data_IF_114454966353
#
_entry.id   IF_114454966353
#
_cell.length_a   1.000
_cell.length_b   1.000
_cell.length_c   1.000
_cell.angle_alpha   90.00
_cell.angle_beta   90.00
_cell.angle_gamma   90.00
#
_symmetry.space_group_name_H-M   'P 1'
#
loop_
_entity.id
_entity.type
_entity.pdbx_description
1 polymer ?
#
# COMPACT_ATOMS: atom_id res chain seq x y z
N UNK A 1 -8.90 10.74 -1.70
CA UNK A 1 -8.98 9.73 -1.36
C UNK A 1 -8.77 8.56 -1.95
N UNK A 2 -8.72 7.18 -1.74
CA UNK A 2 -8.29 6.10 -2.48
C UNK A 2 -9.31 4.87 -2.04
N UNK A 3 -9.97 4.05 -2.63
CA UNK A 3 -10.51 3.18 -2.22
C UNK A 3 -10.44 1.69 -3.35
N UNK A 4 -10.28 0.75 -2.53
CA UNK A 4 -9.99 -0.93 -3.02
C UNK A 4 -10.13 -1.72 -1.92
N UNK A 5 -9.77 -2.77 -2.80
CA UNK A 5 -10.38 -3.98 -2.43
C UNK A 5 -8.81 -4.40 -2.02
N UNK A 6 -8.82 -5.34 -0.98
CA UNK A 6 -7.37 -5.38 -0.03
C UNK A 6 -6.61 -6.70 -0.69
N UNK A 7 -5.50 -6.51 -1.42
CA UNK A 7 -4.83 -8.11 -1.95
C UNK A 7 -3.86 -8.07 -0.97
N UNK A 8 -3.62 -9.23 -0.08
CA UNK A 8 -2.50 -8.92 0.75
C UNK A 8 -1.84 -9.56 0.59
N UNK A 9 -0.26 -9.22 1.26
CA UNK A 9 0.89 -9.82 0.95
C UNK A 9 1.47 -10.20 2.35
N UNK A 10 2.17 -11.57 2.68
CA UNK A 10 3.18 -10.90 4.00
C UNK A 10 4.88 -11.09 3.24
N UNK A 11 5.83 -10.67 3.96
CA UNK A 11 7.15 -11.16 3.86
C UNK A 11 7.84 -11.28 5.10
N UNK A 12 8.36 -12.39 4.92
CA UNK A 12 9.17 -12.82 6.18
C UNK A 12 10.95 -12.07 6.41
N UNK A 13 10.91 -11.98 7.20
CA UNK A 13 12.86 -11.97 7.40
C UNK A 13 13.62 -13.06 7.24
N UNK A 14 14.26 -12.64 5.84
CA UNK A 14 15.22 -13.24 5.36
C UNK A 14 16.31 -14.20 5.59
N UNK A 15 16.51 -15.35 6.11
CA UNK A 15 17.82 -16.43 7.26
C UNK A 15 18.21 -17.53 6.10
N UNK A 16 18.52 -16.87 5.05
CA UNK A 16 19.54 -17.83 4.41
C UNK A 16 20.95 -16.61 4.44
N UNK A 17 21.86 -17.54 3.25
CA UNK A 17 22.97 -17.07 3.07
C UNK A 17 23.04 -15.67 2.21
N UNK A 18 23.75 -14.65 3.00
CA UNK A 18 24.01 -13.60 1.88
C UNK A 18 25.42 -13.82 1.44
N UNK A 19 25.77 -13.80 -0.10
CA UNK A 19 26.73 -13.70 -0.59
C UNK A 19 27.51 -12.09 -0.27
N UNK A 20 28.91 -12.86 0.03
CA UNK A 20 29.84 -11.62 0.21
C UNK A 20 30.18 -10.80 -1.17
N UNK A 21 29.51 -10.65 -2.19
CA UNK A 21 30.25 -10.47 -3.08
C UNK A 21 30.36 -9.01 -2.96
N UNK A 22 31.15 -8.43 -4.11
CA UNK A 22 31.03 -6.96 -4.14
C UNK A 22 30.88 -6.83 -5.94
N UNK A 23 30.26 -5.62 -6.48
CA UNK A 23 30.04 -5.02 -7.65
C UNK A 23 29.39 -5.97 -8.55
N UNK A 24 30.06 -6.51 -9.72
CA UNK A 24 29.15 -7.32 -10.55
C UNK A 24 28.46 -8.88 -9.89
N UNK A 25 29.12 -9.29 -9.40
CA UNK A 25 29.51 -10.72 -8.93
C UNK A 25 27.83 -10.59 -8.10
N UNK A 26 27.44 -9.34 -6.84
CA UNK A 26 26.03 -8.97 -6.39
C UNK A 26 25.17 -8.82 -6.93
N UNK A 27 25.07 -7.85 -7.89
CA UNK A 27 24.75 -7.29 -8.89
C UNK A 27 23.71 -8.79 -9.48
N UNK A 28 24.77 -9.70 -10.69
CA UNK A 28 24.62 -10.83 -10.99
C UNK A 28 23.48 -12.06 -9.63
N UNK A 29 24.10 -12.11 -8.68
CA UNK A 29 23.10 -13.16 -8.08
C UNK A 29 22.07 -11.95 -7.35
N UNK A 30 21.50 -10.89 -7.30
CA UNK A 30 20.38 -10.33 -7.14
C UNK A 30 19.32 -10.37 -7.63
N UNK A 31 19.82 -10.36 -9.28
CA UNK A 31 18.87 -10.50 -10.27
C UNK A 31 18.55 -12.02 -10.75
N UNK A 32 19.57 -12.96 -10.77
CA UNK A 32 19.18 -14.26 -11.16
C UNK A 32 18.74 -15.14 -10.12
N UNK A 33 19.10 -14.88 -8.66
CA UNK A 33 18.52 -15.54 -7.25
C UNK A 33 17.16 -14.49 -6.28
N UNK A 34 17.65 -13.79 -6.28
CA UNK A 34 17.44 -12.91 -5.08
C UNK A 34 15.64 -12.81 -5.55
N UNK A 35 15.67 -11.74 -6.69
CA UNK A 35 14.45 -10.78 -7.29
C UNK A 35 13.30 -11.93 -7.81
N UNK A 36 14.63 -13.93 -8.65
CA UNK A 36 13.66 -15.08 -8.82
C UNK A 36 13.16 -15.70 -8.31
N UNK A 37 13.41 -15.61 -6.41
CA UNK A 37 13.08 -17.06 -6.64
C UNK A 37 13.39 -16.80 -4.70
N UNK A 38 13.93 -15.76 -4.24
CA UNK A 38 14.15 -15.04 -2.70
C UNK A 38 12.74 -14.38 -2.35
N UNK A 39 12.62 -13.34 -3.33
CA UNK A 39 11.66 -12.26 -2.95
C UNK A 39 11.21 -12.31 -4.46
N UNK A 40 10.32 -12.87 -5.07
CA UNK A 40 9.74 -12.93 -6.70
C UNK A 40 8.80 -11.31 -6.30
N UNK A 41 9.08 -10.22 -6.48
CA UNK A 41 8.62 -9.13 -6.92
C UNK A 41 7.55 -8.77 -8.09
N UNK A 42 8.25 -10.13 -9.20
CA UNK A 42 7.52 -9.58 -10.64
C UNK A 42 6.39 -10.67 -10.66
N UNK A 43 6.73 -12.26 -10.08
CA UNK A 43 5.27 -12.56 -10.04
C UNK A 43 4.07 -12.04 -9.18
N UNK A 44 4.46 -11.36 -7.99
CA UNK A 44 3.70 -10.78 -6.53
C UNK A 44 3.08 -9.60 -8.02
N UNK A 45 3.38 -9.21 -8.92
CA UNK A 45 2.90 -8.22 -9.90
C UNK A 45 2.31 -8.83 -11.16
N UNK A 46 2.18 -9.34 -11.06
CA UNK A 46 1.14 -10.74 -12.21
C UNK A 46 0.11 -11.02 -11.45
N UNK A 47 0.11 -11.25 -10.27
CA UNK A 47 -1.19 -11.16 -9.43
C UNK A 47 -2.50 -10.45 -9.48
N UNK A 48 -2.21 -9.36 -9.51
CA UNK A 48 -2.60 -7.97 -9.26
C UNK A 48 -3.76 -7.45 -10.44
N UNK A 49 -4.74 -7.67 -9.85
CA UNK A 49 -6.24 -7.49 -10.32
C UNK A 49 -6.50 -5.60 -10.44
N UNK A 50 -7.97 -5.22 -11.43
CA UNK A 50 -8.03 -3.88 -11.33
C UNK A 50 -8.94 -3.85 -10.34
N UNK A 51 -8.38 -3.01 -8.53
CA UNK A 51 -9.16 -2.25 -8.08
C UNK A 51 -8.87 -2.48 -6.93
N UNK A 52 -7.56 -3.24 -6.84
CA UNK A 52 -7.12 -4.01 -5.45
C UNK A 52 -5.92 -2.74 -5.30
N UNK A 53 -5.92 -2.91 -3.72
CA UNK A 53 -5.44 -2.25 -2.59
C UNK A 53 -4.11 -3.15 -2.01
N UNK A 54 -2.74 -2.65 -2.52
CA UNK A 54 -2.12 -3.56 -2.07
C UNK A 54 -1.60 -3.34 -0.81
N UNK A 55 -1.77 -4.74 0.18
CA UNK A 55 -1.43 -4.51 1.80
C UNK A 55 0.41 -5.24 1.85
N UNK A 56 0.73 -4.49 1.92
CA UNK A 56 2.42 -5.36 2.80
C UNK A 56 2.82 -5.56 4.00
N UNK A 57 2.40 -6.23 4.31
CA UNK A 57 3.30 -6.57 5.67
C UNK A 57 4.41 -7.28 5.87
N UNK A 58 5.45 -5.93 5.84
CA UNK A 58 6.73 -6.46 5.78
C UNK A 58 7.51 -6.83 7.20
N UNK A 59 6.70 -7.20 8.42
CA UNK A 59 7.46 -7.80 9.19
C UNK A 59 7.79 -6.70 10.32
N UNK A 60 7.41 -5.61 9.36
CA UNK A 60 7.71 -4.10 10.21
C UNK A 60 9.20 -4.01 10.19
N UNK A 61 10.11 -4.48 8.96
CA UNK A 61 11.93 -3.98 8.74
C UNK A 61 11.91 -2.72 7.72
N UNK A 62 12.67 -2.08 8.62
CA UNK A 62 13.18 -0.82 7.86
C UNK A 62 14.15 -1.16 6.30
N UNK A 63 13.08 -1.33 5.51
CA UNK A 63 14.10 -1.60 4.18
C UNK A 63 12.63 -1.08 2.96
N UNK A 64 13.55 -0.66 2.17
CA UNK A 64 12.74 -0.15 0.65
C UNK A 64 12.70 -1.14 -0.03
N UNK A 65 11.33 -2.40 0.24
CA UNK A 65 11.09 -2.82 -0.46
C UNK A 65 10.35 -2.64 -1.81
N UNK A 66 9.55 -1.73 -1.98
CA UNK A 66 8.69 -1.30 -2.87
C UNK A 66 9.60 0.14 -3.43
N UNK A 67 9.90 0.48 -4.39
CA UNK A 67 9.94 1.55 -5.04
C UNK A 67 9.42 2.28 -6.03
N UNK A 68 9.83 3.12 -7.09
CA UNK A 68 8.84 3.69 -8.44
C UNK A 68 8.88 2.89 -9.14
N UNK A 69 10.12 1.49 -9.73
CA UNK A 69 9.42 1.52 -10.84
C UNK A 69 9.00 -0.01 -9.96
N UNK A 70 8.51 -0.62 -9.56
CA UNK A 70 7.24 -1.56 -8.31
C UNK A 70 6.39 -1.24 -8.69
N UNK A 71 5.83 0.76 -8.24
CA UNK A 71 5.17 1.01 -7.97
C UNK A 71 4.51 1.77 -8.55
N UNK A 72 4.43 2.17 -9.49
CA UNK A 72 3.95 2.38 -10.98
C UNK A 72 3.80 0.96 -11.71
N UNK A 73 4.56 -0.33 -11.67
CA UNK A 73 3.90 -1.30 -12.11
C UNK A 73 2.68 -1.87 -11.69
N UNK A 74 2.52 -1.66 -10.02
CA UNK A 74 1.61 -2.29 -9.67
C UNK A 74 -0.23 -1.48 -10.10
N UNK A 75 0.23 -0.02 -10.24
CA UNK A 75 -0.71 1.00 -10.54
C UNK A 75 -1.10 0.38 -12.17
N UNK A 76 -0.31 0.06 -13.32
CA UNK A 76 -0.52 -0.38 -13.88
C UNK A 76 -1.21 -1.14 -14.79
N UNK A 77 -0.56 -2.61 -13.54
CA UNK A 77 -1.52 -3.79 -13.59
C UNK A 77 -3.24 -3.56 -12.78
N UNK A 78 -3.73 -2.38 -12.39
CA UNK A 78 -4.99 -2.06 -11.71
C UNK A 78 -5.12 -1.98 -10.56
N UNK A 79 -3.92 -1.99 -9.34
CA UNK A 79 -4.02 -1.59 -8.25
C UNK A 79 -4.25 -0.26 -8.03
N UNK A 80 -5.35 0.50 -7.32
CA UNK A 80 -5.56 1.89 -6.53
C UNK A 80 -4.70 2.42 -5.95
N UNK A 81 -3.50 1.42 -5.01
CA UNK A 81 -3.11 2.28 -4.07
C UNK A 81 -2.43 1.36 -3.27
N UNK A 82 -0.83 1.24 -2.65
CA UNK A 82 -0.21 0.65 -1.92
C UNK A 82 -0.38 1.15 0.15
N UNK A 83 -0.53 -0.22 0.46
CA UNK A 83 -0.17 0.03 1.83
C UNK A 83 1.07 -0.90 2.67
N UNK A 84 1.41 -0.18 3.39
CA UNK A 84 2.88 -1.10 4.32
C UNK A 84 2.81 -0.75 5.34
N UNK A 85 3.34 -1.73 6.67
CA UNK A 85 3.93 -1.29 7.76
C UNK A 85 5.43 -1.57 7.44
N UNK A 86 6.19 -1.53 6.43
CA UNK A 86 7.39 -1.13 6.26
C UNK A 86 8.23 -0.07 5.41
N UNK A 87 9.12 0.21 5.07
CA UNK A 87 9.97 0.75 4.25
C UNK A 87 9.52 0.84 2.71
N UNK A 88 9.73 2.17 2.34
CA UNK A 88 9.32 2.30 1.02
C UNK A 88 10.72 3.76 0.54
N UNK A 89 10.84 3.09 -0.56
CA UNK A 89 12.08 3.95 -1.34
C UNK A 89 11.74 4.77 -2.41
N UNK A 90 12.49 5.67 -3.02
CA UNK A 90 12.24 6.68 -4.41
C UNK A 90 10.86 7.79 -4.28
N UNK A 91 11.07 7.66 -3.03
CA UNK A 91 9.84 8.63 -2.43
C UNK A 91 9.25 10.14 -3.63
N UNK A 92 10.58 10.66 -4.02
CA UNK A 92 10.39 11.96 -4.82
C UNK A 92 9.74 11.36 -6.49
N UNK A 93 10.19 10.20 -6.79
CA UNK A 93 9.80 9.66 -8.10
C UNK A 93 8.14 9.21 -7.56
N UNK A 94 7.71 8.54 -7.00
CA UNK A 94 6.39 8.26 -6.80
C UNK A 94 5.64 9.50 -6.33
N UNK A 95 5.88 10.43 -5.98
CA UNK A 95 5.39 11.58 -5.98
C UNK A 95 4.74 12.39 -7.16
N UNK A 96 5.86 12.46 -8.47
CA UNK A 96 6.17 13.08 -9.58
C UNK A 96 5.25 11.77 -9.97
N UNK A 97 5.10 10.59 -10.60
CA UNK A 97 4.24 10.03 -11.16
C UNK A 97 2.64 9.56 -10.52
N UNK A 98 2.79 10.35 -9.24
CA UNK A 98 1.34 10.34 -8.45
C UNK A 98 1.21 8.90 -8.17
N UNK A 99 1.68 7.99 -7.56
CA UNK A 99 1.58 6.64 -7.06
C UNK A 99 1.15 6.69 -5.95
N UNK A 100 -0.22 6.52 -5.44
CA UNK A 100 -0.75 6.85 -3.85
C UNK A 100 -0.28 5.06 -3.02
N UNK A 101 0.81 5.82 -2.19
CA UNK A 101 1.68 5.08 -1.28
C UNK A 101 1.08 5.56 0.38
N UNK A 102 1.18 4.59 1.14
CA UNK A 102 0.35 4.95 2.85
C UNK A 102 1.51 3.94 2.96
N UNK A 103 3.33 4.20 3.99
CA UNK A 103 3.40 3.62 4.69
C UNK A 103 3.97 4.27 6.15
N UNK A 104 4.73 3.11 6.56
CA UNK A 104 5.33 3.76 8.00
C UNK A 104 6.62 4.54 8.05
N UNK A 105 7.26 3.92 6.83
CA UNK A 105 9.04 4.87 7.15
C UNK A 105 9.55 5.09 5.58
N UNK A 106 10.56 5.86 5.32
CA UNK A 106 11.13 6.16 4.04
C UNK A 106 12.20 5.31 4.53
N UNK A 107 12.65 4.75 3.42
CA UNK A 107 13.67 3.43 3.53
C UNK A 107 14.34 3.61 2.62
N UNK A 108 15.93 3.67 2.60
CA UNK A 108 16.65 3.72 1.74
C UNK A 108 17.71 1.90 1.35
N UNK A 109 17.98 1.42 2.70
CA UNK A 109 18.24 0.29 2.22
C UNK A 109 17.44 -0.32 1.59
N UNK A 110 18.19 -1.61 0.92
CA UNK A 110 17.58 -2.33 -0.62
C UNK A 110 16.94 -3.61 0.16
N UNK A 111 16.30 -4.19 -0.36
CA UNK A 111 15.58 -5.60 0.43
C UNK A 111 16.42 -6.79 0.40
N UNK A 112 16.90 -6.38 -0.64
CA UNK A 112 18.10 -7.96 -1.09
C UNK A 112 18.46 -8.65 0.19
N UNK A 113 18.33 -9.60 0.54
CA UNK A 113 18.97 -10.57 1.99
C UNK A 113 18.25 -10.04 3.34
N UNK A 114 17.40 -9.08 3.32
CA UNK A 114 16.78 -8.58 4.12
C UNK A 114 15.08 -9.64 4.33
N UNK A 115 14.13 -9.38 3.27
CA UNK A 115 13.12 -10.06 3.09
C UNK A 115 13.14 -11.14 2.02
N UNK A 116 12.05 -11.74 2.22
CA UNK A 116 11.33 -12.96 1.28
C UNK A 116 10.12 -13.01 1.47
N UNK A 117 9.70 -13.24 0.35
CA UNK A 117 8.56 -13.72 -0.27
C UNK A 117 8.35 -15.48 -0.96
N UNK A 118 7.08 -15.78 -0.83
CA UNK A 118 6.58 -16.57 -1.42
C UNK A 118 4.98 -16.78 -1.43
N UNK A 119 4.69 -17.38 -2.84
CA UNK A 119 3.21 -17.14 -3.22
C UNK A 119 1.94 -18.22 -2.30
N UNK A 120 2.68 -18.49 -1.43
CA UNK A 120 1.62 -18.88 -0.23
C UNK A 120 1.54 -18.03 0.81
N UNK A 121 2.47 -17.15 1.23
CA UNK A 121 2.04 -15.82 1.62
C UNK A 121 1.40 -14.36 0.76
N UNK A 122 0.75 -15.23 -0.33
CA UNK A 122 -0.42 -13.96 -1.03
C UNK A 122 -1.87 -14.40 -0.34
N UNK A 123 -3.08 -13.66 -0.69
CA UNK A 123 -3.69 -13.84 0.05
C UNK A 123 -4.75 -14.00 1.64
N UNK A 124 -3.10 -13.97 2.19
CA UNK A 124 -3.77 -14.64 3.63
C UNK A 124 -3.50 -13.46 4.61
N UNK A 125 -4.28 -13.40 6.29
CA UNK A 125 -4.39 -12.42 7.14
C UNK A 125 -2.86 -12.32 7.34
N UNK A 126 -3.16 -10.83 7.41
CA UNK A 126 -1.93 -10.08 7.81
C UNK A 126 -2.14 -8.64 9.05
N UNK A 127 -1.32 -7.75 9.66
CA UNK A 127 -1.59 -7.02 10.51
C UNK A 127 -0.30 -5.70 10.05
N UNK A 128 -1.40 -4.75 9.80
CA UNK A 128 -0.81 -3.49 9.55
C UNK A 128 -1.29 -2.17 10.06
N UNK A 129 0.03 -1.56 10.91
CA UNK A 129 -0.49 -0.82 12.23
C UNK A 129 -1.67 -1.29 13.40
N UNK A 130 -1.49 -2.07 13.58
CA UNK A 130 -2.21 -3.10 14.98
C UNK A 130 -3.36 -3.07 14.68
N UNK A 131 -3.68 -2.73 13.22
CA UNK A 131 -5.40 -3.11 12.08
C UNK A 131 -5.19 -4.93 11.30
N UNK A 132 -5.82 -5.74 12.04
CA UNK A 132 -5.84 -6.89 10.72
C UNK A 132 -6.58 -6.63 9.93
N UNK A 133 -6.18 -7.00 8.89
CA UNK A 133 -6.84 -7.01 6.86
C UNK A 133 -6.67 -8.42 6.76
N UNK A 134 -7.96 -8.61 6.00
CA UNK A 134 -8.18 -9.90 5.14
C UNK A 134 -8.20 -9.40 3.69
N UNK A 135 -7.61 -10.61 3.39
CA UNK A 135 -7.85 -10.47 1.19
C UNK A 135 -9.46 -10.16 1.23
N UNK A 136 -9.78 -9.28 0.38
CA UNK A 136 -11.49 -9.26 0.13
C UNK A 136 -11.69 -8.40 1.10
N UNK A 137 -11.38 -7.42 2.14
CA UNK A 137 -11.72 -6.56 2.80
C UNK A 137 -11.75 -4.98 2.21
N UNK A 138 -12.56 -4.21 2.43
CA UNK A 138 -12.37 -2.46 1.42
C UNK A 138 -11.25 -2.12 2.12
N UNK A 139 -10.18 -1.45 1.36
CA UNK A 139 -9.35 -0.23 2.31
C UNK A 139 -9.82 0.79 1.43
N UNK A 140 -9.71 2.14 2.67
CA UNK A 140 -10.33 3.47 2.20
C UNK A 140 -9.02 4.07 2.53
N UNK A 141 -8.63 5.07 1.52
CA UNK A 141 -7.30 5.86 2.63
C UNK A 141 -6.97 6.78 1.77
N UNK A 142 -6.62 8.27 2.65
CA UNK A 142 -6.61 9.55 2.11
C UNK A 142 -5.05 10.05 2.81
N UNK A 143 -4.89 11.50 2.93
CA UNK A 143 -4.03 12.19 3.74
C UNK A 143 -3.72 11.95 5.47
N UNK A 144 -4.57 11.46 5.99
CA UNK A 144 -4.90 11.28 7.20
C UNK A 144 -4.60 10.02 7.32
N UNK A 145 -4.66 9.02 6.31
CA UNK A 145 -4.19 7.45 6.75
C UNK A 145 -5.28 6.53 5.73
N UNK A 146 -5.15 5.17 6.22
CA UNK A 146 -6.25 4.24 5.83
C UNK A 146 -7.12 3.51 6.68
N UNK A 147 -8.15 3.01 6.57
CA UNK A 147 -9.50 2.51 7.04
C UNK A 147 -9.52 1.06 6.47
N UNK A 148 -9.71 0.56 7.30
CA UNK A 148 -10.25 -1.14 6.87
C UNK A 148 -11.24 -1.18 7.29
N UNK A 149 -12.38 -1.89 6.04
CA UNK A 149 -13.67 -2.13 6.40
C UNK A 149 -13.85 -3.41 6.19
N UNK A 150 -14.26 -4.65 6.94
CA UNK A 150 -14.44 -6.20 6.72
C UNK A 150 -15.40 -6.07 5.54
N UNK A 151 -14.91 -7.01 4.59
CA UNK A 151 -15.98 -6.97 3.41
C UNK A 151 -17.33 -7.61 3.66
N UNK A 152 -17.80 -8.27 5.21
CA UNK A 152 -19.17 -8.51 5.42
C UNK A 152 -19.70 -7.42 5.69
N UNK A 153 -19.16 -6.59 6.58
CA UNK A 153 -19.98 -5.15 6.99
C UNK A 153 -19.65 -3.87 5.34
N UNK A 154 -19.43 -3.93 4.64
CA UNK A 154 -18.96 -3.23 3.99
C UNK A 154 -20.08 -2.26 3.46
N UNK A 155 -21.22 -2.70 2.57
CA UNK A 155 -22.40 -2.23 2.13
C UNK A 155 -23.24 -1.09 3.46
N UNK A 156 -23.15 -1.53 4.58
CA UNK A 156 -23.47 -1.27 5.85
C UNK A 156 -22.76 0.23 6.06
N UNK A 157 -21.72 -0.01 6.00
CA UNK A 157 -20.25 1.19 6.32
C UNK A 157 -20.76 1.75 5.36
N UNK A 158 -20.78 2.02 4.11
CA UNK A 158 -20.41 2.66 3.27
C UNK A 158 -21.66 3.63 2.75
N UNK A 159 -23.28 3.20 3.37
CA UNK A 159 -24.20 3.79 3.49
C UNK A 159 -24.27 4.41 4.44
N UNK A 160 -23.78 4.10 6.00
CA UNK A 160 -24.15 5.26 7.14
C UNK A 160 -22.35 6.31 6.15
N UNK A 161 -21.39 6.05 6.31
CA UNK A 161 -20.67 7.29 5.97
C UNK A 161 -20.82 7.93 4.82
N UNK A 162 -21.85 7.30 3.44
CA UNK A 162 -22.31 8.52 3.03
C UNK A 162 -23.53 9.74 3.42
N UNK A 163 -24.66 9.03 4.85
CA UNK A 163 -25.29 9.76 5.55
C UNK A 163 -24.50 10.59 6.64
N UNK A 164 -23.38 10.32 7.05
CA UNK A 164 -21.91 11.29 7.58
C UNK A 164 -21.88 12.39 6.98
N UNK A 165 -21.30 11.99 5.85
CA UNK A 165 -21.07 12.76 4.59
C UNK A 165 -21.76 14.01 4.79
N UNK A 166 -23.14 13.62 4.24
CA UNK A 166 -24.02 14.50 3.73
C UNK A 166 -24.60 15.58 4.93
N UNK A 167 -24.03 14.87 6.14
CA UNK A 167 -24.70 15.85 7.58
C UNK A 167 -22.95 16.95 8.17
N UNK A 168 -22.47 16.12 7.34
CA UNK A 168 -20.87 16.97 8.01
C UNK A 168 -21.03 18.26 6.76
N UNK A 169 -21.16 18.23 5.69
CA UNK A 169 -21.76 19.03 3.98
C UNK A 169 -22.21 20.17 4.19
N UNK A 170 -23.44 19.87 4.83
CA UNK A 170 -24.08 20.07 5.35
C UNK A 170 -24.22 21.90 6.77
N UNK A 171 -23.19 20.55 7.90
CA UNK A 171 -22.91 21.69 9.04
C UNK A 171 -21.64 22.62 8.34
N UNK A 172 -20.95 22.30 7.73
CA UNK A 172 -19.92 23.27 7.13
C UNK A 172 -20.66 23.99 6.18
N UNK A 173 -21.01 23.77 5.18
CA UNK A 173 -22.18 25.00 4.38
C UNK A 173 -22.35 25.93 5.45
N UNK A 174 -23.24 25.89 6.47
CA UNK A 174 -23.80 26.56 6.96
C UNK A 174 -22.87 27.19 8.15
N UNK A 175 -21.57 26.77 8.33
CA UNK A 175 -20.38 27.88 8.63
C UNK A 175 -19.65 28.23 8.38
N UNK A 176 -19.44 28.10 6.87
CA UNK A 176 -19.17 29.16 5.98
C UNK A 176 -20.14 30.01 5.16
N UNK A 177 -21.24 29.80 5.35
CA UNK A 177 -22.30 30.87 5.76
C UNK A 177 -22.46 32.01 6.96
N UNK A 178 -22.20 31.55 7.89
CA UNK A 178 -22.31 32.72 9.13
C UNK A 178 -20.65 33.28 8.69
N UNK A 179 -19.65 32.67 8.73
CA UNK A 179 -18.51 33.37 8.40
C UNK A 179 -18.20 34.38 7.43
N UNK A 180 -19.38 34.07 6.42
CA UNK A 180 -18.86 34.76 5.06
C UNK A 180 -17.83 34.10 4.34
N UNK A 181 -17.28 33.22 4.39
CA UNK A 181 -16.18 32.32 3.59
C UNK A 181 -16.82 32.25 1.98
N UNK A 182 -16.33 32.39 1.32
CA UNK A 182 -16.10 31.94 -0.10
C UNK A 182 -16.67 30.49 -0.11
N UNK A 183 -17.34 29.85 -0.90
CA UNK A 183 -17.53 28.52 -0.82
C UNK A 183 -15.98 27.46 -1.68
N UNK A 184 -15.48 26.73 -1.05
CA UNK A 184 -14.21 25.86 -2.10
C UNK A 184 -14.86 24.43 -2.35
N UNK A 185 -13.60 24.17 -2.33
CA UNK A 185 -13.96 22.91 -3.04
C UNK A 185 -14.30 21.69 -1.48
N UNK A 186 -13.99 22.31 -0.82
CA UNK A 186 -13.98 21.50 0.69
C UNK A 186 -15.73 21.50 1.19
N UNK A 187 -16.96 22.38 0.20
CA UNK A 187 -18.17 21.98 0.61
C UNK A 187 -19.25 21.85 -0.36
N UNK A 188 -18.32 21.38 -1.62
CA UNK A 188 -19.14 21.51 -3.13
C UNK A 188 -18.84 20.03 -3.00
N UNK A 189 -19.90 18.94 -4.13
CA UNK A 189 -20.29 17.40 -4.42
C UNK A 189 -18.99 17.38 -5.48
#
# INVERSE_FOLDING_TARGET
MKIGIAHTYRFLPYQGPTPAFTGEAYTKWAYDEYYTKICNLGTLLETVEKGDFLCLDQSGIDVGLIGSNSGLHGIKNGAVGWLSNGGVRDTDELILEKVPFWGTMHSQPMVQGRLTWNPEDENIQIAIGGVVIHSGDVVAADSDGAVVVPRKIALDVARYAKQEYVNDMKTLNNMYEDMSLEIDRSVLD
#
